data_IF_108040903366
#
_entry.id   IF_108040903366
#
_cell.length_a   1.000
_cell.length_b   1.000
_cell.length_c   1.000
_cell.angle_alpha   90.00
_cell.angle_beta   90.00
_cell.angle_gamma   90.00
#
_symmetry.space_group_name_H-M   'P 1'
#
loop_
_entity.id
_entity.type
_entity.pdbx_description
1 polymer ?
#
# COMPACT_ATOMS: atom_id res chain seq x y z
N UNK A 1 30.96 -8.87 23.80
CA UNK A 1 30.12 -9.96 24.02
C UNK A 1 28.74 -8.71 24.18
N UNK A 2 28.20 -8.18 25.25
CA UNK A 2 26.97 -8.29 26.09
C UNK A 2 26.29 -6.62 25.12
N UNK A 3 27.66 -5.24 24.19
CA UNK A 3 27.32 -4.47 23.68
C UNK A 3 26.90 -4.95 22.82
N UNK A 4 27.60 -5.37 21.75
CA UNK A 4 26.97 -5.96 20.50
C UNK A 4 25.88 -6.29 20.58
N UNK A 5 25.61 -7.50 21.04
CA UNK A 5 24.39 -7.65 20.90
C UNK A 5 23.35 -6.88 21.18
N UNK A 6 23.58 -6.06 22.36
CA UNK A 6 22.29 -5.01 22.39
C UNK A 6 22.09 -4.10 21.04
N UNK A 7 23.35 -3.53 20.81
CA UNK A 7 23.54 -2.74 19.33
C UNK A 7 22.34 -3.39 18.32
N UNK A 8 22.65 -4.79 18.18
CA UNK A 8 21.95 -5.49 16.88
C UNK A 8 20.49 -5.63 17.04
N UNK A 9 20.23 -5.79 18.60
CA UNK A 9 19.01 -6.02 18.85
C UNK A 9 17.84 -4.32 18.63
N UNK A 10 19.08 -3.40 18.99
CA UNK A 10 18.62 -1.87 18.63
C UNK A 10 17.81 -1.62 17.12
N UNK A 11 19.04 -2.35 16.35
CA UNK A 11 19.02 -1.88 15.05
C UNK A 11 18.27 -2.99 14.35
N UNK A 12 17.65 -4.17 14.95
CA UNK A 12 16.62 -4.95 14.40
C UNK A 12 15.14 -4.45 14.52
N UNK A 13 15.20 -3.97 16.18
CA UNK A 13 14.41 -3.17 16.17
C UNK A 13 13.84 -1.92 15.23
N UNK A 14 14.58 -1.18 15.41
CA UNK A 14 14.66 0.17 14.11
C UNK A 14 14.09 -0.67 12.61
N UNK A 15 14.88 -1.09 12.70
CA UNK A 15 14.50 -2.00 10.45
C UNK A 15 12.50 -2.75 10.97
N UNK A 16 12.52 -3.37 12.30
CA UNK A 16 10.65 -3.76 12.04
C UNK A 16 10.41 -1.87 12.45
N UNK A 17 10.23 -0.93 13.15
CA UNK A 17 9.77 0.36 13.43
C UNK A 17 9.46 0.72 12.09
N UNK A 18 10.45 0.90 10.65
CA UNK A 18 10.54 1.39 9.45
C UNK A 18 9.78 0.08 8.26
N UNK A 19 9.86 -1.16 8.76
CA UNK A 19 8.85 -2.07 8.06
C UNK A 19 7.63 -2.17 7.77
N UNK A 20 6.87 -1.67 9.44
CA UNK A 20 5.58 -1.42 9.43
C UNK A 20 4.76 -0.94 8.77
N UNK A 21 5.56 0.51 8.25
CA UNK A 21 4.21 1.31 7.55
C UNK A 21 4.75 0.86 5.86
N UNK A 22 5.98 0.50 5.55
CA UNK A 22 5.94 -0.15 4.51
C UNK A 22 4.85 -1.68 4.11
N UNK A 23 5.01 -2.12 5.18
CA UNK A 23 4.20 -3.24 5.33
C UNK A 23 2.64 -3.62 5.09
N UNK A 24 2.06 -2.23 5.47
CA UNK A 24 0.61 -1.48 5.82
C UNK A 24 0.46 -1.09 4.66
N UNK A 25 1.26 -0.10 4.27
CA UNK A 25 1.10 0.84 2.89
C UNK A 25 0.60 -0.46 1.35
N UNK A 26 1.89 -1.24 1.65
CA UNK A 26 1.98 -2.38 0.07
C UNK A 26 0.56 -3.22 0.14
N UNK A 27 0.36 -3.86 1.58
CA UNK A 27 -1.33 -4.82 1.74
C UNK A 27 -2.19 -3.82 1.29
N UNK A 28 -2.17 -2.53 1.50
CA UNK A 28 -3.53 -1.65 1.67
C UNK A 28 -3.16 -1.83 0.30
N UNK A 29 -2.64 -1.11 -0.80
CA UNK A 29 -2.48 -1.53 -2.14
C UNK A 29 -2.63 -2.74 -2.78
N UNK A 30 -2.04 -4.24 -2.40
CA UNK A 30 -2.80 -5.34 -2.51
C UNK A 30 -4.05 -5.38 -2.66
N UNK A 31 -4.98 -5.03 -1.22
CA UNK A 31 -5.95 -5.25 -1.45
C UNK A 31 -6.84 -4.05 -2.46
N UNK A 32 -7.12 -2.98 -2.44
CA UNK A 32 -7.68 -2.30 -3.51
C UNK A 32 -7.14 -2.58 -4.76
N UNK A 33 -5.81 -2.86 -5.73
CA UNK A 33 -5.69 -3.86 -6.76
C UNK A 33 -6.33 -4.74 -6.64
N UNK A 34 -6.84 -5.38 -5.77
CA UNK A 34 -7.66 -7.10 -6.05
C UNK A 34 -8.62 -6.44 -5.61
N UNK A 35 -9.51 -5.77 -5.56
CA UNK A 35 -10.77 -5.79 -5.10
C UNK A 35 -11.79 -5.10 -5.81
N UNK A 36 -12.32 -5.85 -6.75
CA UNK A 36 -13.22 -5.63 -7.97
C UNK A 36 -14.24 -4.39 -7.34
N UNK A 37 -14.72 -4.78 -5.84
CA UNK A 37 -15.54 -3.34 -5.58
C UNK A 37 -15.29 -1.82 -5.96
N UNK A 38 -14.16 -1.95 -5.94
CA UNK A 38 -13.52 -0.59 -6.12
C UNK A 38 -13.33 -0.07 -7.40
N UNK A 39 -12.89 -1.00 -8.03
CA UNK A 39 -13.48 -0.96 -9.87
C UNK A 39 -14.54 -0.13 -9.89
N UNK A 40 -16.02 -1.20 -9.78
CA UNK A 40 -17.59 -1.11 -10.17
C UNK A 40 -17.82 0.54 -9.00
N UNK A 41 -17.43 0.65 -8.08
CA UNK A 41 -17.24 1.71 -7.37
C UNK A 41 -16.94 3.57 -7.97
N UNK A 42 -15.72 3.15 -9.00
CA UNK A 42 -14.99 3.99 -9.76
C UNK A 42 -15.87 4.30 -11.01
N UNK A 43 -16.04 3.05 -11.46
CA UNK A 43 -17.16 3.44 -12.31
C UNK A 43 -18.78 3.93 -12.39
N UNK A 44 -19.30 3.45 -11.38
CA UNK A 44 -20.52 3.83 -10.85
C UNK A 44 -20.15 5.41 -10.95
N UNK A 45 -19.50 6.11 -9.82
CA UNK A 45 -19.36 7.30 -9.21
C UNK A 45 -18.98 8.04 -10.56
N UNK A 46 -17.97 7.82 -11.67
CA UNK A 46 -17.79 8.83 -12.82
C UNK A 46 -18.03 8.54 -13.84
N UNK A 47 -19.47 7.69 -13.91
CA UNK A 47 -19.82 7.73 -15.35
C UNK A 47 -19.54 6.89 -16.34
N UNK A 48 -18.77 5.98 -16.21
CA UNK A 48 -17.47 5.64 -17.07
C UNK A 48 -18.21 5.06 -18.21
N UNK A 49 -17.47 5.86 -19.57
CA UNK A 49 -17.91 5.95 -20.76
C UNK A 49 -16.69 5.43 -21.52
N UNK A 50 -16.46 5.04 -22.30
CA UNK A 50 -15.29 4.58 -23.40
C UNK A 50 -15.35 5.10 -25.03
N UNK A 51 -14.41 5.25 -25.56
CA UNK A 51 -14.70 5.60 -26.91
C UNK A 51 -15.52 4.67 -28.17
N UNK A 52 -15.77 3.32 -27.62
CA UNK A 52 -17.10 2.21 -27.95
C UNK A 52 -17.49 2.36 -27.04
N UNK A 53 -19.34 2.02 -27.55
CA UNK A 53 -20.33 1.62 -26.63
C UNK A 53 -19.83 0.48 -25.42
N UNK A 54 -19.72 0.37 -24.46
CA UNK A 54 -19.57 -0.65 -23.26
C UNK A 54 -20.80 -0.66 -22.63
N UNK A 55 -21.36 -1.72 -21.82
CA UNK A 55 -22.36 -1.88 -21.12
C UNK A 55 -21.27 -2.43 -19.62
N UNK A 56 -22.30 -2.01 -18.32
CA UNK A 56 -21.63 -2.06 -17.03
C UNK A 56 -21.30 -3.22 -16.89
N UNK A 57 -22.15 -4.69 -17.47
CA UNK A 57 -21.20 -5.80 -17.40
C UNK A 57 -19.52 -6.28 -17.81
N UNK A 58 -20.00 -5.27 -19.19
CA UNK A 58 -18.43 -5.30 -20.03
C UNK A 58 -17.56 -4.75 -19.32
N UNK A 59 -17.86 -3.58 -18.59
CA UNK A 59 -17.01 -2.81 -18.03
C UNK A 59 -16.33 -3.77 -16.88
N UNK A 60 -16.79 -4.45 -15.88
CA UNK A 60 -16.50 -5.28 -15.24
C UNK A 60 -15.88 -6.33 -15.50
N UNK A 61 -16.18 -6.90 -16.39
CA UNK A 61 -15.31 -8.40 -16.72
C UNK A 61 -13.66 -7.19 -17.02
N UNK A 62 -14.16 -6.40 -18.31
CA UNK A 62 -12.16 -5.62 -18.47
C UNK A 62 -11.80 -5.39 -16.87
N UNK A 63 -12.13 -5.14 -15.81
CA UNK A 63 -11.61 -4.94 -14.50
C UNK A 63 -11.04 -6.32 -14.50
N UNK A 64 -12.25 -7.52 -13.91
CA UNK A 64 -11.63 -8.74 -13.53
C UNK A 64 -10.30 -9.05 -14.25
N UNK A 65 -10.55 -8.88 -15.96
CA UNK A 65 -9.19 -9.32 -16.64
C UNK A 65 -8.01 -8.12 -15.88
N UNK A 66 -8.22 -6.69 -16.36
CA UNK A 66 -6.94 -6.31 -15.67
C UNK A 66 -6.42 -6.78 -14.24
N UNK A 67 -7.06 -7.14 -13.06
CA UNK A 67 -6.73 -7.89 -11.92
C UNK A 67 -5.96 -8.91 -12.62
N UNK A 68 -6.68 -10.13 -12.88
CA UNK A 68 -5.85 -10.91 -13.60
C UNK A 68 -4.66 -10.48 -14.03
N UNK A 69 -4.65 -9.87 -15.23
CA UNK A 69 -3.31 -9.17 -15.44
C UNK A 69 -2.25 -9.22 -15.38
N UNK A 70 -2.22 -7.90 -13.96
CA UNK A 70 -1.78 -7.52 -13.25
C UNK A 70 -1.09 -8.89 -11.85
N UNK A 71 -1.52 -9.81 -11.84
CA UNK A 71 -1.10 -10.55 -10.90
C UNK A 71 -0.68 -11.95 -11.80
N UNK A 72 -1.16 -12.04 -12.99
CA UNK A 72 -0.27 -13.33 -13.88
C UNK A 72 1.40 -12.58 -14.14
N UNK A 73 2.39 -13.71 -14.90
CA UNK A 73 3.62 -13.74 -15.20
C UNK A 73 3.38 -12.98 -16.87
N UNK A 74 1.82 -13.30 -17.64
CA UNK A 74 2.51 -12.45 -18.90
C UNK A 74 2.95 -11.20 -19.37
N UNK A 75 3.33 -10.95 -19.93
CA UNK A 75 4.17 -9.52 -20.44
C UNK A 75 3.04 -8.65 -21.50
N UNK A 76 2.28 -9.75 -22.01
CA UNK A 76 1.37 -9.42 -22.66
C UNK A 76 0.05 -9.31 -22.16
N UNK A 77 -0.67 -8.34 -22.59
CA UNK A 77 -1.81 -8.07 -22.44
C UNK A 77 -3.11 -9.28 -23.14
N UNK A 78 -4.23 -9.26 -23.12
CA UNK A 78 -5.17 -10.25 -23.38
C UNK A 78 -5.70 -9.83 -24.42
N UNK A 79 -6.49 -10.60 -25.97
CA UNK A 79 -6.68 -9.65 -27.23
C UNK A 79 -8.17 -8.71 -26.57
N UNK A 80 -8.52 -8.71 -25.05
CA UNK A 80 -10.40 -7.85 -24.81
C UNK A 80 -9.51 -7.05 -24.71
N UNK A 81 -8.47 -7.20 -23.31
CA UNK A 81 -7.83 -5.92 -22.92
C UNK A 81 -7.16 -4.59 -24.32
N UNK A 82 -6.30 -5.52 -25.17
CA UNK A 82 -6.06 -4.77 -26.70
C UNK A 82 -6.87 -4.26 -27.32
N UNK A 83 -8.23 -4.90 -27.47
CA UNK A 83 -9.49 -4.30 -27.80
C UNK A 83 -9.95 -2.74 -27.29
N UNK A 84 -9.43 -3.01 -26.14
CA UNK A 84 -10.50 -2.12 -25.16
C UNK A 84 -8.84 -0.48 -25.33
N UNK A 85 -7.97 -1.05 -24.93
CA UNK A 85 -6.70 -0.20 -24.90
C UNK A 85 -5.98 -0.41 -25.90
N UNK A 86 -6.65 -0.06 -27.46
CA UNK A 86 -5.85 -0.15 -28.62
C UNK A 86 -4.31 0.77 -28.97
N UNK A 87 -4.38 1.74 -28.33
CA UNK A 87 -3.03 2.34 -28.66
C UNK A 87 -1.83 1.88 -27.99
N UNK A 88 -0.89 1.98 -28.82
CA UNK A 88 0.76 1.45 -28.49
C UNK A 88 1.12 1.87 -26.67
N UNK A 89 0.74 3.26 -26.93
CA UNK A 89 1.28 3.89 -25.28
C UNK A 89 -0.04 3.65 -24.20
N UNK A 90 -1.03 3.34 -24.82
CA UNK A 90 -2.19 2.28 -23.34
C UNK A 90 -1.21 1.11 -22.91
N UNK A 91 -0.98 0.03 -24.09
CA UNK A 91 -0.70 -0.84 -23.80
C UNK A 91 1.13 -1.11 -23.26
N UNK A 92 1.82 -0.28 -23.52
CA UNK A 92 3.15 0.00 -23.11
C UNK A 92 2.63 0.87 -21.28
N UNK A 93 1.97 1.49 -21.29
CA UNK A 93 1.99 2.11 -19.38
C UNK A 93 0.79 1.06 -18.93
N UNK A 94 -0.11 0.13 -19.29
CA UNK A 94 -0.20 -0.97 -18.82
C UNK A 94 0.81 -2.15 -18.38
N UNK A 95 1.38 -2.03 -19.22
CA UNK A 95 2.34 -2.95 -18.74
C UNK A 95 3.53 -2.67 -17.98
N UNK A 96 3.81 -0.82 -17.64
CA UNK A 96 4.54 -0.20 -16.81
C UNK A 96 4.10 -0.46 -15.35
N UNK A 97 2.52 -0.23 -15.32
CA UNK A 97 1.82 -0.63 -13.98
C UNK A 97 1.74 -1.67 -13.55
N UNK A 98 1.85 -2.83 -14.40
CA UNK A 98 1.88 -4.56 -13.98
C UNK A 98 3.34 -4.48 -13.37
N UNK A 99 4.12 -3.96 -13.98
CA UNK A 99 5.70 -4.10 -13.02
C UNK A 99 6.22 -3.09 -11.79
N UNK A 100 5.07 -2.03 -11.62
CA UNK A 100 5.40 -1.33 -10.29
C UNK A 100 4.39 -2.24 -9.18
N UNK A 101 3.23 -2.85 -9.47
CA UNK A 101 2.32 -3.51 -8.81
C UNK A 101 2.83 -4.37 -8.75
N UNK A 102 3.70 -5.26 -9.61
CA UNK A 102 4.64 -6.68 -9.09
C UNK A 102 5.74 -6.12 -7.82
N UNK A 103 6.29 -5.38 -8.26
CA UNK A 103 7.47 -4.99 -7.53
C UNK A 103 6.57 -4.40 -5.72
N UNK A 104 5.64 -3.54 -5.45
CA UNK A 104 4.94 -3.42 -4.53
C UNK A 104 4.47 -4.73 -3.92
N UNK A 105 4.38 -5.80 -4.59
CA UNK A 105 3.91 -7.03 -3.80
C UNK A 105 5.16 -7.95 -3.45
N UNK A 106 6.48 -8.47 -4.46
CA UNK A 106 7.97 -8.21 -3.90
C UNK A 106 8.00 -7.70 -2.37
N UNK A 107 8.19 -6.40 -2.48
CA UNK A 107 8.13 -5.31 -1.18
C UNK A 107 7.60 -5.87 -0.30
N UNK A 108 6.03 -6.10 -0.43
CA UNK A 108 5.28 -6.79 0.87
C UNK A 108 5.64 -7.72 1.07
N UNK A 109 6.20 -8.63 0.80
CA UNK A 109 6.96 -10.20 0.89
C UNK A 109 8.09 -10.26 1.61
N UNK A 110 8.66 -9.80 0.99
CA UNK A 110 10.43 -9.55 1.76
C UNK A 110 9.89 -8.80 3.30
N UNK A 111 8.76 -7.42 3.52
CA UNK A 111 8.79 -7.15 4.42
C UNK A 111 8.08 -7.99 5.71
N UNK A 112 6.68 -8.68 5.03
CA UNK A 112 6.42 -9.86 5.75
C UNK A 112 7.70 -11.02 5.91
N UNK A 113 8.08 -11.42 5.43
CA UNK A 113 9.78 -12.03 5.37
C UNK A 113 10.46 -11.93 6.96
N UNK A 114 10.72 -10.43 6.67
CA UNK A 114 11.75 -9.98 7.87
C UNK A 114 10.44 -10.12 9.05
N UNK A 115 9.30 -9.83 8.94
CA UNK A 115 8.60 -9.29 10.27
C UNK A 115 8.91 -10.64 10.78
N UNK A 116 7.86 -11.74 10.16
CA UNK A 116 8.66 -13.02 10.57
C UNK A 116 9.21 -13.52 11.13
N UNK A 117 10.43 -13.60 10.85
CA UNK A 117 11.72 -13.78 11.32
C UNK A 117 12.06 -12.84 12.17
N UNK A 118 11.97 -11.16 12.59
CA UNK A 118 11.84 -10.59 13.91
C UNK A 118 10.87 -11.13 14.69
N UNK A 119 9.81 -12.06 14.30
CA UNK A 119 9.07 -11.73 15.56
C UNK A 119 9.35 -13.35 15.76
N UNK A 120 9.73 -14.48 15.45
CA UNK A 120 10.26 -15.59 15.53
C UNK A 120 11.42 -15.58 16.33
N UNK A 121 12.41 -14.95 16.28
CA UNK A 121 13.57 -14.98 16.93
C UNK A 121 13.79 -14.27 18.13
N UNK A 122 12.97 -12.72 18.24
CA UNK A 122 12.35 -12.09 19.24
C UNK A 122 11.63 -13.44 20.28
N UNK A 123 10.65 -13.99 19.74
CA UNK A 123 10.30 -14.95 21.29
C UNK A 123 11.60 -15.83 21.52
N UNK A 124 12.11 -16.39 20.36
CA UNK A 124 13.08 -17.72 20.38
C UNK A 124 13.92 -17.52 21.45
N UNK A 125 14.67 -16.10 21.34
CA UNK A 125 15.79 -15.51 22.01
C UNK A 125 15.37 -14.83 23.59
N UNK A 126 14.00 -14.37 23.85
CA UNK A 126 14.01 -13.42 24.44
C UNK A 126 12.72 -13.61 25.34
N UNK A 127 11.73 -14.61 25.09
CA UNK A 127 10.55 -15.31 25.53
C UNK A 127 9.79 -13.93 25.80
N UNK A 128 9.35 -14.11 27.21
CA UNK A 128 8.17 -13.00 28.00
C UNK A 128 8.95 -11.81 27.79
N UNK A 129 10.33 -11.50 27.79
CA UNK A 129 11.06 -10.28 27.60
C UNK A 129 11.14 -9.36 26.40
N UNK A 130 10.42 -10.77 25.32
CA UNK A 130 10.57 -9.70 24.31
C UNK A 130 8.56 -8.49 23.73
N UNK A 131 8.02 -9.16 24.28
CA UNK A 131 6.69 -7.91 24.37
C UNK A 131 6.97 -6.86 24.57
N UNK A 132 7.71 -6.83 25.54
CA UNK A 132 7.76 -5.08 25.85
C UNK A 132 8.36 -4.60 24.53
N UNK A 133 9.33 -4.75 24.51
CA UNK A 133 10.44 -4.49 23.18
C UNK A 133 9.29 -4.55 21.63
N UNK A 134 8.86 -5.56 21.58
CA UNK A 134 7.84 -5.81 20.33
C UNK A 134 6.70 -4.62 20.33
N UNK A 135 6.14 -4.61 21.32
CA UNK A 135 5.17 -3.05 21.80
C UNK A 135 5.46 -1.63 21.68
N UNK A 136 6.68 -1.50 22.35
CA UNK A 136 7.46 -0.23 22.01
C UNK A 136 7.96 -0.31 20.13
N UNK A 137 8.25 -1.00 19.57
CA UNK A 137 8.30 -1.05 18.14
C UNK A 137 7.42 -1.19 17.45
N UNK A 138 6.37 -1.62 17.18
CA UNK A 138 4.68 -1.70 17.21
C UNK A 138 4.24 0.03 17.39
N UNK A 139 4.39 0.45 18.30
CA UNK A 139 4.01 1.37 18.86
C UNK A 139 4.81 2.80 17.95
N UNK A 140 6.17 2.35 17.78
CA UNK A 140 7.20 3.53 17.12
C UNK A 140 6.60 3.50 15.75
N UNK A 141 5.92 1.95 15.18
CA UNK A 141 5.88 1.96 13.95
C UNK A 141 4.82 2.60 13.48
N UNK A 142 3.87 2.64 14.26
CA UNK A 142 2.36 2.80 13.94
C UNK A 142 2.06 4.30 14.14
N UNK A 143 3.26 5.12 14.69
CA UNK A 143 3.40 6.69 15.04
C UNK A 143 3.92 6.92 13.57
N UNK A 144 5.22 6.60 12.58
CA UNK A 144 5.58 6.47 11.83
C UNK A 144 4.92 6.59 10.75
N UNK A 145 3.69 5.49 10.45
CA UNK A 145 2.97 4.90 9.56
C UNK A 145 1.49 5.57 9.19
N UNK A 146 1.59 6.89 10.58
CA UNK A 146 0.09 7.98 10.69
C UNK A 146 0.98 9.22 10.08
N UNK A 147 2.13 9.32 10.69
CA UNK A 147 3.21 10.31 10.58
C UNK A 147 3.53 10.85 9.14
N UNK A 148 4.05 9.92 8.49
CA UNK A 148 4.59 9.53 7.07
C UNK A 148 3.44 10.31 5.97
N UNK A 149 2.23 9.55 6.41
CA UNK A 149 1.33 9.78 4.93
C UNK A 149 0.62 10.53 5.57
N UNK A 150 0.25 11.30 7.00
CA UNK A 150 -0.43 12.95 7.34
C UNK A 150 0.48 13.95 6.64
N UNK A 151 2.34 13.81 6.35
CA UNK A 151 2.61 15.16 5.75
C UNK A 151 2.66 14.92 4.24
N UNK A 152 2.35 13.47 3.43
CA UNK A 152 3.38 13.08 2.27
C UNK A 152 1.14 13.12 1.66
N UNK A 153 -0.10 12.67 2.85
CA UNK A 153 -1.37 12.91 1.87
C UNK A 153 -2.08 13.96 2.53
N UNK A 154 -1.48 15.03 3.32
CA UNK A 154 -2.06 16.46 3.65
C UNK A 154 -1.32 16.81 2.35
N UNK A 155 -0.52 17.02 1.90
CA UNK A 155 -0.60 17.69 -0.07
C UNK A 155 -1.10 17.02 -0.70
N UNK A 156 -1.66 15.13 -0.68
CA UNK A 156 -2.36 15.00 -1.58
C UNK A 156 -3.57 15.32 -1.94
N UNK A 157 -4.42 15.94 -0.47
CA UNK A 157 -5.82 16.43 -0.32
C UNK A 157 -5.41 18.04 -1.14
N UNK A 158 -4.76 18.61 -0.59
CA UNK A 158 -4.43 19.90 -1.48
C UNK A 158 -3.90 20.48 -2.49
N UNK A 159 -3.06 19.09 -2.91
CA UNK A 159 -2.45 18.90 -4.54
C UNK A 159 -2.67 17.76 -4.97
N UNK A 160 -3.44 17.13 -4.95
CA UNK A 160 -3.49 16.00 -5.67
C UNK A 160 -3.05 15.83 -7.24
N UNK A 161 -3.11 17.16 -7.67
CA UNK A 161 -2.41 17.35 -9.47
C UNK A 161 -1.19 17.12 -9.58
N UNK A 162 -0.28 17.66 -8.85
CA UNK A 162 1.25 18.10 -8.40
C UNK A 162 1.55 15.96 -7.63
N UNK A 163 1.01 15.74 -6.71
CA UNK A 163 1.09 14.18 -6.34
C UNK A 163 1.03 13.24 -7.79
N UNK A 164 0.01 13.64 -8.39
CA UNK A 164 -0.42 12.54 -9.30
C UNK A 164 0.90 12.51 -10.47
N UNK A 165 1.41 14.05 -10.69
CA UNK A 165 2.37 14.27 -11.93
C UNK A 165 3.79 13.52 -10.99
N UNK A 166 4.08 13.88 -10.24
CA UNK A 166 4.91 13.60 -9.24
C UNK A 166 5.41 12.08 -9.45
N UNK A 167 4.19 11.49 -8.67
CA UNK A 167 4.39 9.73 -8.55
C UNK A 167 4.10 9.31 -10.06
N UNK A 168 3.74 9.69 -11.23
CA UNK A 168 4.63 8.79 -12.72
C UNK A 168 5.59 9.74 -12.66
N UNK A 169 6.38 10.91 -12.51
CA UNK A 169 8.32 10.44 -13.04
C UNK A 169 8.31 9.94 -12.05
N UNK A 170 8.47 9.69 -11.10
CA UNK A 170 9.25 8.86 -10.29
C UNK A 170 8.89 7.61 -10.82
N UNK A 171 7.70 6.98 -10.89
CA UNK A 171 7.50 5.92 -10.93
C UNK A 171 7.96 5.37 -12.36
N UNK A 172 7.43 6.03 -13.56
CA UNK A 172 8.35 5.54 -14.67
C UNK A 172 9.08 6.50 -15.42
N UNK A 173 10.52 6.21 -14.61
CA UNK A 173 11.47 7.23 -15.21
C UNK A 173 11.80 6.68 -16.59
N UNK A 174 11.99 7.97 -17.34
CA UNK A 174 12.48 8.36 -18.66
C UNK A 174 11.29 7.76 -19.92
N UNK A 175 10.24 7.14 -19.01
CA UNK A 175 8.81 7.04 -19.84
C UNK A 175 8.07 8.44 -19.66
N UNK A 176 6.99 8.50 -20.96
CA UNK A 176 6.06 9.36 -21.00
C UNK A 176 5.33 8.66 -21.86
N UNK A 177 4.78 7.26 -21.65
CA UNK A 177 3.59 6.91 -22.15
C UNK A 177 2.25 6.58 -21.12
N UNK A 178 2.49 7.30 -19.57
CA UNK A 178 1.54 7.94 -19.25
C UNK A 178 0.88 8.76 -19.30
N UNK A 179 0.99 9.88 -20.31
CA UNK A 179 0.77 11.03 -20.40
C UNK A 179 -0.38 10.60 -21.72
N UNK A 180 -1.71 10.75 -21.24
CA UNK A 180 -2.44 10.38 -22.16
C UNK A 180 -3.63 11.34 -22.33
N UNK A 181 -4.18 11.31 -23.20
CA UNK A 181 -5.29 12.24 -24.14
C UNK A 181 -6.36 11.26 -24.08
N UNK A 182 -7.44 12.28 -23.18
CA UNK A 182 -8.75 11.20 -23.20
C UNK A 182 -10.14 11.12 -24.16
N UNK A 183 -9.48 12.31 -25.07
CA UNK A 183 -10.06 12.02 -26.64
C UNK A 183 -9.85 10.50 -27.54
N UNK A 184 -8.19 10.46 -27.15
CA UNK A 184 -7.63 9.09 -28.09
C UNK A 184 -7.77 7.82 -27.16
N UNK A 185 -7.54 7.78 -25.89
CA UNK A 185 -7.35 6.63 -24.72
C UNK A 185 -8.10 6.43 -23.71
N UNK A 186 -8.79 5.50 -23.75
CA UNK A 186 -9.92 4.94 -23.00
C UNK A 186 -9.23 4.01 -21.73
N UNK A 187 -7.95 3.83 -21.46
CA UNK A 187 -7.24 3.94 -20.04
C UNK A 187 -7.90 4.86 -18.82
N UNK A 188 -7.09 6.63 -19.81
CA UNK A 188 -7.69 7.85 -18.79
C UNK A 188 -9.20 7.93 -18.67
N UNK A 189 -9.65 7.68 -19.95
CA UNK A 189 -11.27 7.41 -19.69
C UNK A 189 -11.64 6.78 -18.17
N UNK A 190 -11.35 5.28 -18.54
CA UNK A 190 -11.38 4.52 -17.72
C UNK A 190 -11.38 4.28 -16.00
N UNK A 191 -9.96 4.89 -15.61
CA UNK A 191 -9.20 5.44 -14.80
C UNK A 191 -9.06 6.66 -14.72
N UNK A 192 -10.32 7.91 -14.26
CA UNK A 192 -9.91 9.48 -14.50
C UNK A 192 -9.11 9.66 -13.22
N UNK A 193 -8.62 11.03 -13.33
CA UNK A 193 -7.94 11.04 -12.18
C UNK A 193 -8.48 11.24 -10.96
N UNK A 194 -10.01 11.38 -10.77
CA UNK A 194 -10.70 11.37 -9.32
C UNK A 194 -10.77 9.92 -8.92
N UNK A 195 -10.75 9.02 -9.71
CA UNK A 195 -10.81 7.25 -9.50
C UNK A 195 -9.62 6.93 -8.54
N UNK A 196 -8.30 7.68 -9.14
CA UNK A 196 -7.18 7.48 -8.30
C UNK A 196 -7.13 8.42 -7.21
N UNK A 197 -7.68 9.05 -6.91
CA UNK A 197 -7.85 10.18 -5.68
C UNK A 197 -8.44 9.43 -5.04
N UNK A 198 -9.88 8.39 -4.92
CA UNK A 198 -10.74 7.66 -3.93
C UNK A 198 -10.13 6.70 -3.29
N UNK A 199 -9.21 5.84 -4.78
CA UNK A 199 -8.65 4.58 -4.37
C UNK A 199 -7.55 5.01 -3.23
N UNK A 200 -6.91 6.15 -3.74
CA UNK A 200 -4.99 6.88 -2.54
C UNK A 200 -5.75 7.16 -1.08
N UNK A 201 -7.53 7.87 -1.05
CA UNK A 201 -7.75 7.74 0.07
C UNK A 201 -8.26 6.73 1.09
N UNK A 202 -8.91 5.82 0.13
CA UNK A 202 -9.34 4.26 0.54
C UNK A 202 -7.96 3.85 1.34
N UNK A 203 -7.30 3.41 0.84
CA UNK A 203 -5.47 2.90 0.78
C UNK A 203 -5.34 4.12 2.10
N UNK A 204 -4.95 4.92 1.89
CA UNK A 204 -4.55 6.16 3.29
C UNK A 204 -5.51 5.99 4.52
N UNK A 205 -6.87 5.84 4.33
CA UNK A 205 -7.25 5.36 5.48
C UNK A 205 -7.30 4.17 6.32
N UNK A 206 -7.37 3.06 5.36
CA UNK A 206 -7.40 1.74 5.63
C UNK A 206 -6.22 1.26 6.79
N UNK A 207 -4.90 2.28 6.04
CA UNK A 207 -3.39 2.31 6.64
C UNK A 207 -3.78 2.87 8.20
N UNK A 208 -4.14 3.99 8.13
CA UNK A 208 -4.43 4.80 9.16
C UNK A 208 -5.01 4.00 10.45
N UNK A 209 -6.20 3.14 9.89
CA UNK A 209 -6.56 2.67 11.15
C UNK A 209 -6.26 1.43 11.43
N UNK A 210 -5.73 0.78 10.68
CA UNK A 210 -4.72 -0.50 10.84
C UNK A 210 -3.66 -0.10 12.03
N UNK A 211 -2.88 1.16 11.45
CA UNK A 211 -1.58 1.65 12.64
C UNK A 211 -2.53 2.38 13.59
N UNK A 212 -3.77 2.66 14.03
CA UNK A 212 -4.42 3.32 15.03
C UNK A 212 -4.29 2.27 16.23
N UNK A 213 -5.32 1.11 15.53
CA UNK A 213 -5.67 -0.29 15.94
C UNK A 213 -4.06 -0.80 16.85
N UNK A 214 -3.20 -1.07 15.86
CA UNK A 214 -1.85 -1.45 16.44
C UNK A 214 -0.87 -0.36 17.23
N UNK A 215 -1.10 0.16 17.42
CA UNK A 215 -0.45 1.55 18.30
C UNK A 215 -1.45 1.80 19.38
N UNK A 216 -2.89 1.50 19.21
CA UNK A 216 -3.54 1.86 20.46
C UNK A 216 -3.36 0.37 21.22
N UNK A 217 -3.21 -0.63 21.08
CA UNK A 217 -3.22 -1.76 21.60
C UNK A 217 -1.73 -2.14 22.32
N UNK A 218 -0.62 -1.97 21.19
CA UNK A 218 0.79 -1.78 21.99
C UNK A 218 0.99 -0.72 22.73
N UNK A 219 -0.05 0.34 22.94
CA UNK A 219 0.34 1.75 23.69
C UNK A 219 -0.58 0.98 25.29
N UNK A 220 -1.36 1.03 24.93
CA UNK A 220 -2.50 0.09 26.24
C UNK A 220 -1.71 -1.00 27.10
N UNK A 221 -1.03 -2.14 26.44
CA UNK A 221 -0.51 -3.36 26.84
C UNK A 221 0.62 -2.59 27.90
N UNK A 222 1.84 -1.72 27.16
CA UNK A 222 2.54 -0.64 28.14
C UNK A 222 2.39 -0.21 29.22
N UNK A 223 0.88 0.65 29.30
CA UNK A 223 0.37 1.34 29.89
C UNK A 223 0.36 0.36 31.20
N UNK A 224 -1.03 -0.53 30.75
CA UNK A 224 -1.04 -1.69 31.69
C UNK A 224 0.16 -2.62 32.75
N UNK A 225 1.22 -2.95 31.60
CA UNK A 225 2.07 -3.31 32.52
C UNK A 225 2.97 -2.23 33.90
N UNK A 226 3.33 -0.78 33.00
CA UNK A 226 3.84 -0.01 33.94
C UNK A 226 3.12 0.18 34.98
N UNK A 227 1.17 0.22 34.80
CA UNK A 227 0.89 0.04 36.45
C UNK A 227 1.23 -1.11 37.13
N UNK A 228 0.97 -2.39 37.15
CA UNK A 228 1.70 -3.58 37.22
C UNK A 228 2.70 -3.60 38.17
N UNK A 229 3.64 -3.46 37.22
CA UNK A 229 4.94 -3.44 37.67
C UNK A 229 5.58 -1.86 39.13
N UNK A 230 4.42 -1.19 38.80
CA UNK A 230 4.80 0.36 39.80
C UNK A 230 5.23 -0.43 41.19
N UNK A 231 6.30 -0.41 42.27
CA UNK A 231 6.12 -0.76 43.86
C UNK A 231 4.57 -0.02 44.53
N UNK A 232 3.89 -0.42 45.19
CA UNK A 232 2.58 -0.17 46.16
C UNK A 232 3.49 0.95 47.09
N UNK A 233 3.88 2.10 47.34
CA UNK A 233 4.28 3.04 47.83
C UNK A 233 3.21 2.67 49.03
N UNK A 234 3.92 2.45 50.34
CA UNK A 234 3.00 2.50 51.32
C UNK A 234 2.12 1.14 52.06
N UNK A 235 3.32 0.45 52.98
CA UNK A 235 3.01 -0.10 54.33
C UNK A 235 3.92 -0.13 55.09
#
# INVERSE_FOLDING_TARGET
MGYVMRTLQAGLGIIFVLCLPILLLTSGIRVAVNEIRLYEYGFDKYEISLLRPVDRAELAEIARELIVYFNSEDELIGDRLRQVFPTRREIIHLWEVKRLIQLSYRVQEIALVYTFAYLALGFACLRKAFLPKLAKAVLGGSVTTIVLPLILGGLALFAFNWFWWKFHVISFPGSDYWILDPEKHNLLRMFPQGFWFDATMLVTGGVAVAALMMGGGAGAYLVVRQRRDRPIEGQ
#
